data_IF_904400179226
#
_entry.id   IF_904400179226
#
_cell.length_a   1.000
_cell.length_b   1.000
_cell.length_c   1.000
_cell.angle_alpha   90.00
_cell.angle_beta   90.00
_cell.angle_gamma   90.00
#
_symmetry.space_group_name_H-M   'P 1'
#
loop_
_entity.id
_entity.type
_entity.pdbx_description
1 polymer ?
#
# COMPACT_ATOMS: atom_id res chain seq x y z
N UNK A 1 5.28 -53.87 0.47
CA UNK A 1 5.55 -52.97 -0.59
C UNK A 1 4.44 -52.12 -0.92
N UNK A 2 4.67 -50.67 -0.38
CA UNK A 2 3.73 -49.25 -0.47
C UNK A 2 4.05 -48.72 -2.34
N UNK A 3 3.21 -48.87 -2.74
CA UNK A 3 2.87 -48.26 -4.48
C UNK A 3 3.01 -46.63 -3.63
N UNK A 4 3.78 -46.34 -3.70
CA UNK A 4 3.10 -44.66 -3.85
C UNK A 4 2.87 -44.18 -5.33
N UNK A 5 1.86 -43.58 -5.17
CA UNK A 5 1.55 -42.65 -6.42
C UNK A 5 2.01 -41.92 -6.76
N UNK A 6 2.03 -41.41 -7.79
CA UNK A 6 3.45 -40.54 -8.63
C UNK A 6 2.16 -38.99 -8.45
N UNK A 7 3.30 -38.26 -7.22
CA UNK A 7 2.99 -36.79 -7.19
C UNK A 7 2.72 -36.61 -8.67
N UNK A 8 1.65 -35.50 -8.88
CA UNK A 8 1.09 -34.81 -10.34
C UNK A 8 2.07 -33.64 -10.06
N UNK A 9 3.55 -33.64 -10.43
CA UNK A 9 4.07 -32.53 -11.46
C UNK A 9 3.09 -31.62 -12.36
N UNK A 10 3.47 -30.46 -12.23
CA UNK A 10 3.35 -29.55 -13.18
C UNK A 10 2.14 -29.26 -12.73
N UNK A 11 1.71 -28.27 -12.04
CA UNK A 11 1.14 -27.28 -12.05
C UNK A 11 1.11 -26.26 -13.52
N UNK A 12 0.37 -26.41 -14.53
CA UNK A 12 0.80 -25.90 -15.95
C UNK A 12 1.00 -24.45 -15.68
N UNK A 13 1.28 -24.05 -16.63
CA UNK A 13 2.16 -22.03 -16.97
C UNK A 13 0.36 -21.67 -17.16
N UNK A 14 -0.40 -21.42 -16.35
CA UNK A 14 -1.56 -20.57 -16.45
C UNK A 14 -1.00 -19.68 -17.00
N UNK A 15 -1.84 -19.28 -18.02
CA UNK A 15 -1.21 -17.89 -19.07
C UNK A 15 -2.13 -16.92 -18.19
N UNK A 16 -1.79 -16.45 -16.65
CA UNK A 16 -2.28 -15.48 -16.07
C UNK A 16 -1.98 -14.08 -17.17
N UNK A 17 -2.90 -13.81 -17.71
CA UNK A 17 -3.32 -12.26 -17.94
C UNK A 17 -3.19 -11.72 -16.70
N UNK A 18 -2.23 -10.55 -16.15
CA UNK A 18 -2.08 -9.84 -15.23
C UNK A 18 -3.32 -8.82 -15.05
N UNK A 19 -4.28 -9.33 -14.01
CA UNK A 19 -5.02 -8.27 -13.08
C UNK A 19 -5.45 -7.41 -13.62
N UNK A 20 -6.00 -6.18 -14.08
CA UNK A 20 -6.17 -4.74 -14.14
C UNK A 20 -5.61 -4.08 -12.93
N UNK A 21 -4.98 -4.18 -12.02
CA UNK A 21 -4.47 -4.00 -10.57
C UNK A 21 -2.95 -3.96 -10.86
N UNK A 22 -2.63 -5.03 -11.25
CA UNK A 22 -1.24 -5.18 -11.76
C UNK A 22 -0.87 -4.60 -12.91
N UNK A 23 -1.60 -4.67 -14.03
CA UNK A 23 -1.22 -3.77 -15.22
C UNK A 23 -1.08 -1.70 -14.68
N UNK A 24 -1.53 -1.40 -14.02
CA UNK A 24 -1.74 -0.11 -13.28
C UNK A 24 -0.10 0.12 -12.46
N UNK A 25 0.29 -0.82 -11.96
CA UNK A 25 1.46 -0.88 -11.28
C UNK A 25 2.76 -1.18 -12.79
N UNK A 26 2.30 -1.95 -13.54
CA UNK A 26 3.15 -1.75 -14.34
C UNK A 26 3.22 -0.18 -15.56
N UNK A 27 3.28 0.58 -14.50
CA UNK A 27 3.54 2.19 -15.57
C UNK A 27 3.81 2.89 -14.39
N UNK A 28 4.74 4.04 -14.54
CA UNK A 28 4.53 4.75 -14.04
C UNK A 28 3.80 5.39 -12.71
N UNK A 29 3.91 4.84 -11.74
CA UNK A 29 2.81 5.62 -10.61
C UNK A 29 2.61 6.79 -9.87
N UNK A 30 1.32 7.09 -10.40
CA UNK A 30 1.14 9.09 -9.46
C UNK A 30 0.61 8.48 -8.44
N UNK A 31 0.84 9.07 -7.27
CA UNK A 31 0.42 8.64 -5.87
C UNK A 31 -0.59 9.98 -5.28
N UNK A 32 -1.82 9.78 -4.35
CA UNK A 32 -2.24 11.01 -3.52
C UNK A 32 -1.93 10.11 -2.37
N UNK A 33 -1.54 11.46 -1.97
CA UNK A 33 -0.73 10.83 -0.17
C UNK A 33 -1.67 11.64 0.56
N UNK A 34 -2.61 10.49 1.48
CA UNK A 34 -3.82 11.26 2.44
C UNK A 34 -3.00 10.64 4.20
N UNK A 35 -2.81 12.12 4.98
CA UNK A 35 -2.48 12.07 6.25
C UNK A 35 -1.04 12.11 6.72
N UNK A 36 0.06 11.43 7.00
CA UNK A 36 1.18 12.04 7.01
C UNK A 36 1.93 12.19 5.92
N UNK A 37 1.99 13.41 6.03
CA UNK A 37 2.94 14.59 4.79
C UNK A 37 4.91 14.05 5.04
N UNK A 38 5.19 13.32 5.85
CA UNK A 38 6.33 12.23 5.77
C UNK A 38 6.34 11.75 4.20
N UNK A 39 5.72 11.18 4.19
CA UNK A 39 5.65 10.13 3.39
C UNK A 39 5.42 10.82 2.18
N UNK A 40 4.89 11.90 1.73
CA UNK A 40 4.40 12.97 0.46
C UNK A 40 5.74 13.40 -0.21
N UNK A 41 6.80 13.62 1.38
CA UNK A 41 8.57 14.31 1.44
C UNK A 41 9.07 13.09 0.93
N UNK A 42 9.15 12.30 1.75
CA UNK A 42 10.13 11.25 0.85
C UNK A 42 9.54 10.36 -0.50
N UNK A 43 8.14 10.29 -0.91
CA UNK A 43 8.13 10.35 -2.07
C UNK A 43 8.35 11.12 -3.80
N UNK A 44 8.95 12.07 -2.96
CA UNK A 44 9.07 13.51 -3.60
C UNK A 44 10.43 13.84 -4.11
N UNK A 45 11.14 13.02 -2.94
CA UNK A 45 12.81 12.95 -2.81
C UNK A 45 13.14 12.25 -3.72
N UNK A 46 11.93 11.18 -4.02
CA UNK A 46 12.96 9.94 -5.00
C UNK A 46 11.87 10.27 -6.22
N UNK A 47 11.84 11.51 -6.84
CA UNK A 47 11.14 12.25 -7.88
C UNK A 47 9.63 11.23 -8.38
N UNK A 48 8.98 10.34 -7.43
CA UNK A 48 7.75 9.94 -7.97
C UNK A 48 6.61 11.29 -7.93
N UNK A 49 6.00 11.50 -8.91
CA UNK A 49 5.15 11.88 -8.93
C UNK A 49 3.83 12.21 -7.69
N UNK A 50 3.74 12.96 -6.91
CA UNK A 50 2.90 12.78 -5.31
C UNK A 50 2.12 13.77 -5.24
N UNK A 51 0.89 13.58 -5.10
CA UNK A 51 0.05 15.34 -4.45
C UNK A 51 -0.38 14.79 -3.08
N UNK A 52 -0.08 15.61 -1.97
CA UNK A 52 -0.62 15.48 -0.81
C UNK A 52 -2.19 16.17 -0.70
N UNK A 53 -2.81 15.36 0.04
CA UNK A 53 -4.09 15.92 0.68
C UNK A 53 -3.70 16.19 2.12
N UNK A 54 -4.32 17.32 2.73
CA UNK A 54 -4.18 17.89 4.01
C UNK A 54 -5.73 17.06 4.22
N UNK A 55 -5.76 16.22 5.07
CA UNK A 55 -7.21 15.56 5.67
C UNK A 55 -7.57 15.25 7.35
N UNK A 56 -8.36 15.33 7.57
CA UNK A 56 -8.58 15.03 8.88
C UNK A 56 -9.80 14.46 9.03
N UNK A 57 -10.09 13.75 10.04
CA UNK A 57 -11.06 12.88 10.15
C UNK A 57 -12.14 13.40 10.95
N UNK A 58 -13.51 13.45 9.77
CA UNK A 58 -14.71 14.52 10.39
C UNK A 58 -15.03 14.43 12.07
N UNK A 59 -15.04 13.33 12.47
CA UNK A 59 -15.36 13.19 13.67
C UNK A 59 -14.01 14.42 14.91
N UNK A 60 -13.05 15.01 14.36
CA UNK A 60 -11.98 15.80 15.13
C UNK A 60 -11.61 15.16 15.88
N UNK A 61 -11.62 13.67 16.64
CA UNK A 61 -11.26 13.07 18.28
C UNK A 61 -12.12 13.47 18.86
N UNK A 62 -11.70 12.89 20.37
CA UNK A 62 -12.03 13.70 21.23
C UNK A 62 -10.29 14.94 21.04
N UNK A 63 -10.69 16.33 20.86
CA UNK A 63 -9.50 16.55 21.37
C UNK A 63 -8.81 16.68 22.74
N UNK A 64 -8.76 15.82 23.46
CA UNK A 64 -8.80 15.69 24.92
C UNK A 64 -7.47 14.69 24.59
N UNK A 65 -8.55 13.32 24.18
CA UNK A 65 -7.30 12.09 23.76
C UNK A 65 -6.36 12.37 22.36
N UNK A 66 -6.68 13.63 21.74
CA UNK A 66 -5.71 13.72 20.76
C UNK A 66 -4.12 14.37 21.39
N UNK A 67 -4.27 15.40 22.30
CA UNK A 67 -3.43 15.81 22.75
C UNK A 67 -2.31 14.91 24.14
N UNK A 68 -3.69 14.06 24.40
CA UNK A 68 -2.79 13.15 25.32
C UNK A 68 -1.62 12.49 24.15
N UNK A 69 -1.79 11.84 22.73
CA UNK A 69 -1.40 10.80 22.02
C UNK A 69 -0.66 11.52 21.47
N UNK A 70 -0.60 12.55 21.30
CA UNK A 70 0.47 14.04 20.78
C UNK A 70 1.44 14.07 21.68
N UNK A 71 1.52 13.75 23.00
CA UNK A 71 2.71 13.72 24.05
C UNK A 71 3.10 12.12 24.47
N UNK A 72 2.97 11.45 23.37
CA UNK A 72 3.19 10.01 23.04
C UNK A 72 4.21 9.77 21.67
N UNK A 73 3.88 10.79 21.09
CA UNK A 73 4.47 11.05 19.94
C UNK A 73 5.91 11.78 20.14
N UNK A 74 7.18 11.25 19.90
CA UNK A 74 8.78 11.85 20.01
C UNK A 74 8.87 13.42 18.71
#
# INVERSE_FOLDING_TARGET
>A
MSKRDPVAGGATNANLKPSPAMMLLMTPVKVVNVGLKGFADELSAQGVPVQHVEWQPPASGDPKLAALLAKLGI
#
